data_IF_935244984233
#
_entry.id   IF_935244984233
#
_cell.length_a   1.000
_cell.length_b   1.000
_cell.length_c   1.000
_cell.angle_alpha   90.00
_cell.angle_beta   90.00
_cell.angle_gamma   90.00
#
_symmetry.space_group_name_H-M   'P 1'
#
loop_
_entity.id
_entity.type
_entity.pdbx_description
1 polymer ?
#
# COMPACT_ATOMS: atom_id res chain seq x y z
N UNK A 1 -6.64 3.05 -3.99
CA UNK A 1 -6.57 1.53 -4.05
C UNK A 1 -6.05 1.48 -5.23
N UNK A 2 -7.11 1.12 -6.10
CA UNK A 2 -6.91 0.93 -7.40
C UNK A 2 -5.60 1.26 -8.34
N UNK A 3 -5.08 3.10 -7.88
CA UNK A 3 -4.08 3.70 -8.37
C UNK A 3 -2.82 3.33 -8.02
N UNK A 4 -2.37 2.38 -6.53
CA UNK A 4 -1.31 1.92 -6.01
C UNK A 4 -1.63 0.35 -7.03
N UNK A 5 -1.82 -0.11 -6.86
CA UNK A 5 -2.37 -1.44 -7.57
C UNK A 5 -1.41 -1.77 -8.95
N UNK A 6 -2.30 -0.37 -9.79
CA UNK A 6 -1.44 -0.39 -11.51
C UNK A 6 0.06 0.13 -11.06
N UNK A 7 0.32 1.19 -10.09
CA UNK A 7 1.30 1.67 -10.19
C UNK A 7 2.75 0.61 -9.61
N UNK A 8 2.15 0.27 -8.76
CA UNK A 8 3.14 -1.07 -8.39
C UNK A 8 3.10 -2.07 -9.18
N UNK A 9 2.16 -2.12 -10.27
CA UNK A 9 1.89 -3.62 -11.10
C UNK A 9 2.00 -5.17 -10.35
N UNK A 10 1.37 -4.58 -9.05
CA UNK A 10 0.97 -6.42 -8.19
C UNK A 10 -0.12 -6.43 -8.33
N UNK A 11 -0.81 -7.37 -8.43
CA UNK A 11 -2.19 -7.87 -8.75
C UNK A 11 -2.37 -7.92 -7.10
N UNK A 12 -4.16 -7.37 -6.98
CA UNK A 12 -4.52 -6.86 -5.71
C UNK A 12 -4.65 -8.09 -4.37
N UNK A 13 -4.44 -9.14 -5.17
CA UNK A 13 -4.40 -10.42 -4.26
C UNK A 13 -2.75 -11.03 -3.74
N UNK A 14 -1.91 -10.10 -4.01
CA UNK A 14 -0.41 -9.69 -3.63
C UNK A 14 -0.60 -8.74 -2.27
N UNK A 15 -1.64 -7.61 -2.88
CA UNK A 15 -1.32 -6.38 -1.58
C UNK A 15 -2.61 -7.04 -0.55
N UNK A 16 -3.13 -7.61 -0.66
CA UNK A 16 -4.58 -8.09 0.33
C UNK A 16 -3.15 -9.32 1.09
N UNK A 17 -2.32 -10.38 0.51
CA UNK A 17 -1.21 -11.15 0.99
C UNK A 17 -0.33 -9.96 2.32
N UNK A 18 0.34 -8.98 2.13
CA UNK A 18 1.00 -7.90 2.40
C UNK A 18 -0.04 -7.08 3.74
N UNK A 19 -1.21 -7.00 3.45
CA UNK A 19 -2.31 -6.62 4.15
C UNK A 19 -2.68 -7.39 5.71
N UNK A 20 -3.03 -8.55 5.11
CA UNK A 20 -2.85 -9.53 5.92
C UNK A 20 -1.67 -9.52 7.19
N UNK A 21 -0.33 -9.41 6.58
CA UNK A 21 0.70 -9.47 7.07
C UNK A 21 1.47 -8.05 7.82
N UNK A 22 0.45 -7.45 7.75
CA UNK A 22 0.98 -5.76 8.32
C UNK A 22 1.98 -5.54 7.09
N UNK A 23 2.40 -5.52 6.22
CA UNK A 23 3.24 -5.36 5.41
C UNK A 23 2.77 -4.12 4.25
N UNK A 24 1.93 -3.50 4.98
CA UNK A 24 1.24 -2.19 4.21
C UNK A 24 1.56 -0.97 4.65
N UNK A 25 1.49 0.48 3.45
CA UNK A 25 1.34 1.45 4.30
C UNK A 25 0.35 1.67 4.86
N UNK A 26 0.67 3.27 5.31
CA UNK A 26 -0.70 3.88 6.58
C UNK A 26 -2.29 4.21 5.10
N UNK A 27 -3.15 3.45 5.58
CA UNK A 27 -3.92 3.52 5.02
C UNK A 27 -5.28 4.40 5.63
N UNK A 28 -5.51 5.52 5.01
CA UNK A 28 -6.73 6.42 5.68
C UNK A 28 -7.56 6.06 4.82
N UNK A 29 -9.41 6.14 5.89
CA UNK A 29 -10.21 5.33 5.78
C UNK A 29 -11.06 6.44 5.17
N UNK A 30 -11.31 7.45 4.29
CA UNK A 30 -12.25 8.00 3.91
C UNK A 30 -14.12 8.31 4.33
N UNK A 31 -14.37 9.96 4.63
CA UNK A 31 -15.80 9.31 4.86
C UNK A 31 -16.78 8.66 3.98
N UNK A 32 -16.04 8.52 2.92
CA UNK A 32 -17.17 8.07 1.48
C UNK A 32 -17.13 6.79 1.12
N UNK A 33 -15.85 5.94 1.70
CA UNK A 33 -15.76 4.72 2.07
C UNK A 33 -14.68 4.24 1.14
N UNK A 34 -14.12 5.02 0.71
CA UNK A 34 -12.73 4.99 -0.20
C UNK A 34 -11.48 5.13 0.62
N UNK A 35 -10.17 4.63 0.35
CA UNK A 35 -9.56 4.21 0.94
C UNK A 35 -8.23 4.82 0.38
N UNK A 36 -7.27 5.86 0.88
CA UNK A 36 -6.15 6.92 0.35
C UNK A 36 -5.29 6.38 0.97
N UNK A 37 -3.48 6.32 0.45
CA UNK A 37 -2.69 6.40 1.46
C UNK A 37 -1.91 7.45 0.63
N UNK A 38 -1.54 8.02 1.76
CA UNK A 38 -0.71 9.50 1.64
C UNK A 38 1.01 9.36 0.88
N UNK A 39 1.06 9.59 -0.30
CA UNK A 39 2.33 9.79 -1.18
C UNK A 39 3.38 9.22 -0.26
N UNK A 40 3.48 10.20 0.90
CA UNK A 40 4.70 10.54 1.84
C UNK A 40 5.03 8.95 2.50
N UNK A 41 3.54 8.33 3.23
CA UNK A 41 4.05 6.94 3.71
C UNK A 41 3.63 5.73 2.68
N UNK A 42 3.25 5.94 1.59
CA UNK A 42 3.86 5.20 0.79
C UNK A 42 5.49 5.24 0.37
N UNK A 43 5.83 6.29 -0.07
CA UNK A 43 7.06 6.15 -0.80
C UNK A 43 8.33 5.84 0.84
N UNK A 44 7.85 5.86 2.28
CA UNK A 44 8.59 5.59 3.32
C UNK A 44 8.56 4.44 3.35
N UNK A 45 7.09 3.73 3.34
CA UNK A 45 7.22 2.19 3.18
C UNK A 45 7.66 1.40 1.92
N UNK A 46 7.59 2.16 0.87
CA UNK A 46 8.85 1.93 -0.32
C UNK A 46 10.26 1.29 0.23
N UNK A 47 10.75 2.65 0.99
CA UNK A 47 12.35 3.42 1.59
C UNK A 47 12.69 1.59 2.29
N UNK A 48 11.15 1.59 3.37
CA UNK A 48 11.54 0.31 4.31
C UNK A 48 11.49 -0.83 3.63
N UNK A 49 11.09 -1.11 2.29
CA UNK A 49 11.06 -2.88 1.63
C UNK A 49 12.56 -2.73 1.23
N UNK A 50 13.07 -1.99 0.24
CA UNK A 50 14.56 -2.42 -0.19
C UNK A 50 15.15 -2.33 0.74
N UNK A 51 15.50 -2.73 2.15
CA UNK A 51 16.32 -3.83 2.79
C UNK A 51 16.21 -5.07 3.38
N UNK A 52 15.14 -5.66 2.71
CA UNK A 52 15.38 -7.31 2.84
C UNK A 52 14.85 -7.45 1.57
N UNK A 53 16.44 -7.93 0.91
CA UNK A 53 16.65 -8.73 -0.28
C UNK A 53 17.22 -9.78 0.21
#
# INVERSE_FOLDING_TARGET
MDEILHELGVPRRTWQKWHTRKQTPRMLRLPNGEYRIHRDDYQAWLAGLEVDA
#
